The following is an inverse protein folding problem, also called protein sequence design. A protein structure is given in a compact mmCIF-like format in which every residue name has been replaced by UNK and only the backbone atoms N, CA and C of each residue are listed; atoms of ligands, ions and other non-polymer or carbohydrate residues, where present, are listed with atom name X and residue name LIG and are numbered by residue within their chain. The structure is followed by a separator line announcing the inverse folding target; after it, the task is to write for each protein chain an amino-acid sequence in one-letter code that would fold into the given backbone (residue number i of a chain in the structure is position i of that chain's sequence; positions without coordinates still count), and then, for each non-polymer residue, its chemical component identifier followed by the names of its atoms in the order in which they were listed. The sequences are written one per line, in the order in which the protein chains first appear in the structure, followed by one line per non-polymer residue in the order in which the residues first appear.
data_IF_578429970323
#
_entry.id   IF_578429970323
#
_cell.length_a   1.000
_cell.length_b   1.000
_cell.length_c   1.000
_cell.angle_alpha   90.00
_cell.angle_beta   90.00
_cell.angle_gamma   90.00
#
_symmetry.space_group_name_H-M   'P 1'
#
loop_
_entity.id
_entity.type
_entity.pdbx_description
1 polymer ?
#
# COMPACT_ATOMS: atom_id res chain seq x y z
N UNK A 1 -13.16 -11.41 -7.00
CA UNK A 1 -14.51 -10.97 -6.48
C UNK A 1 -14.02 -10.97 -4.87
N UNK A 2 -14.25 -9.47 -3.92
CA UNK A 2 -13.49 -9.06 -3.12
C UNK A 2 -14.40 -9.97 -2.46
N UNK A 3 -13.13 -11.05 -1.24
CA UNK A 3 -13.90 -12.07 -0.01
C UNK A 3 -14.49 -11.58 0.70
N UNK A 4 -15.24 -12.13 1.80
CA UNK A 4 -16.31 -11.61 2.60
C UNK A 4 -15.10 -10.84 3.25
N UNK A 5 -14.22 -10.66 3.90
CA UNK A 5 -13.32 -10.47 5.18
C UNK A 5 -12.70 -9.14 3.95
N UNK A 6 -12.05 -8.99 3.02
CA UNK A 6 -11.78 -8.06 2.55
C UNK A 6 -12.82 -6.65 2.41
N UNK A 7 -13.60 -7.24 2.19
CA UNK A 7 -15.19 -6.59 1.87
C UNK A 7 -15.98 -6.20 2.94
N UNK A 8 -16.08 -6.47 4.12
CA UNK A 8 -15.87 -6.23 5.77
C UNK A 8 -14.74 -5.26 5.95
N UNK A 9 -13.35 -5.18 6.05
CA UNK A 9 -12.26 -4.47 5.85
C UNK A 9 -12.69 -3.50 5.11
N UNK A 10 -13.07 -3.22 3.73
CA UNK A 10 -12.78 -2.33 3.18
C UNK A 10 -14.19 -1.09 3.42
N UNK A 11 -15.20 -1.97 3.90
CA UNK A 11 -16.00 -0.99 4.34
C UNK A 11 -16.11 -0.22 5.83
N UNK A 12 -15.01 -0.90 6.88
CA UNK A 12 -14.59 -0.63 8.02
C UNK A 12 -14.04 0.68 7.86
N UNK A 13 -12.73 0.14 7.14
CA UNK A 13 -12.26 1.27 6.34
C UNK A 13 -12.58 2.76 5.84
N UNK A 14 -13.45 2.48 4.88
CA UNK A 14 -14.49 4.19 4.49
C UNK A 14 -15.26 4.36 5.49
N UNK A 15 -15.44 3.52 6.34
CA UNK A 15 -16.57 4.06 7.65
C UNK A 15 -16.27 4.82 8.44
N UNK A 16 -14.43 4.47 9.38
CA UNK A 16 -13.35 5.05 9.98
C UNK A 16 -12.97 5.89 9.19
N UNK A 17 -12.82 6.12 8.33
CA UNK A 17 -12.40 7.45 7.57
C UNK A 17 -13.22 8.13 7.51
N UNK A 18 -14.84 8.03 7.70
CA UNK A 18 -15.28 9.19 7.24
C UNK A 18 -15.58 10.18 8.68
N UNK A 19 -15.70 9.62 9.88
CA UNK A 19 -15.75 9.80 11.07
C UNK A 19 -14.07 10.64 12.15
N UNK A 20 -13.55 10.07 11.32
CA UNK A 20 -11.71 10.36 11.79
C UNK A 20 -11.14 11.71 11.77
N UNK A 21 -10.10 11.88 12.49
CA UNK A 21 -9.73 13.39 11.88
C UNK A 21 -8.89 12.75 10.95
N UNK A 22 -8.56 14.29 10.41
CA UNK A 22 -7.31 13.96 8.80
C UNK A 22 -6.36 13.51 9.40
N UNK A 23 -5.61 13.26 10.49
CA UNK A 23 -4.65 12.81 10.69
C UNK A 23 -4.74 11.67 10.89
N UNK A 24 -5.88 11.43 11.75
CA UNK A 24 -6.16 10.05 11.93
C UNK A 24 -6.35 8.82 10.70
N UNK A 25 -7.28 9.46 9.41
CA UNK A 25 -7.22 8.99 8.03
C UNK A 25 -5.96 8.59 7.59
N UNK A 26 -5.09 9.85 7.61
CA UNK A 26 -3.52 9.61 6.65
C UNK A 26 -2.97 8.89 7.19
N UNK A 27 -2.88 7.96 8.62
CA UNK A 27 -2.32 6.89 9.63
C UNK A 27 -2.49 5.68 9.51
N UNK A 28 -4.11 5.82 9.38
CA UNK A 28 -4.93 4.29 9.39
C UNK A 28 -5.28 3.69 8.21
N UNK A 29 -5.45 4.73 7.27
CA UNK A 29 -5.25 4.00 5.93
C UNK A 29 -4.02 3.90 5.31
N UNK A 30 -2.70 4.26 6.04
CA UNK A 30 -1.76 3.53 5.57
C UNK A 30 -1.28 2.12 6.35
N UNK A 31 -1.68 2.20 7.15
CA UNK A 31 -1.49 1.19 8.33
C UNK A 31 -1.94 -0.12 7.49
N UNK A 32 -3.56 -0.21 6.81
CA UNK A 32 -4.22 -1.16 6.42
C UNK A 32 -3.38 -1.51 5.04
N UNK A 33 -2.96 -0.76 4.06
CA UNK A 33 -2.09 -0.40 2.79
C UNK A 33 -0.73 -1.56 3.14
N UNK A 34 -0.33 -0.58 4.39
CA UNK A 34 1.12 -2.18 4.86
C UNK A 34 1.20 -3.24 5.15
N UNK A 35 -0.60 -3.28 5.95
CA UNK A 35 -1.00 -5.08 5.77
C UNK A 35 -1.28 -5.75 4.82
N UNK A 36 -1.85 -5.08 4.18
CA UNK A 36 -1.87 -5.76 2.55
C UNK A 36 -0.64 -5.94 1.66
N UNK A 37 0.67 -5.12 1.62
CA UNK A 37 1.86 -5.39 0.97
C UNK A 37 2.08 -6.16 1.85
N UNK A 38 2.37 -6.80 3.22
CA UNK A 38 2.75 -7.79 3.45
C UNK A 38 2.27 -8.92 2.75
N UNK A 39 1.20 -8.87 2.97
CA UNK A 39 0.52 -10.52 2.64
C UNK A 39 1.17 -10.62 1.55
N UNK A 40 1.15 -9.22 0.24
CA UNK A 40 1.82 -10.10 -1.07
C UNK A 40 2.61 -10.14 -0.96
N UNK A 41 3.68 -9.89 0.10
CA UNK A 41 5.62 -10.16 -0.39
C UNK A 41 5.28 -11.25 0.24
N UNK A 42 4.47 -12.19 1.23
CA UNK A 42 4.27 -13.40 1.66
C UNK A 42 3.88 -14.33 0.70
N UNK A 43 3.05 -13.65 0.20
CA UNK A 43 2.47 -14.86 -1.12
C UNK A 43 3.38 -14.63 -2.06
N UNK A 44 4.43 -13.63 -2.71
CA UNK A 44 5.28 -14.06 -3.80
C UNK A 44 6.31 -14.39 -3.40
N UNK A 45 7.13 -14.54 -2.06
CA UNK A 45 8.46 -14.94 -1.73
C UNK A 45 8.42 -16.41 -1.35
N UNK A 46 9.11 -17.11 -1.34
CA UNK A 46 9.40 -18.78 -1.13
C UNK A 46 9.21 -18.75 0.76
N UNK A 47 8.36 -19.88 0.78
CA UNK A 47 8.11 -20.18 2.41
C UNK A 47 9.30 -19.97 3.18
N UNK A 48 9.08 -18.68 3.95
CA UNK A 48 10.08 -18.27 4.88
C UNK A 48 9.29 -18.12 6.37
N UNK A 49 9.88 -17.14 7.59
CA UNK A 49 9.96 -17.24 8.71
C UNK A 49 9.69 -15.71 8.62
N UNK A 50 8.76 -15.23 9.70
CA UNK A 50 8.54 -14.40 9.96
C UNK A 50 9.23 -13.04 10.34
N UNK A 51 10.72 -13.38 10.62
CA UNK A 51 11.98 -13.05 10.81
C UNK A 51 12.59 -12.78 9.19
N UNK A 52 12.46 -13.75 8.24
CA UNK A 52 13.17 -13.70 6.94
C UNK A 52 11.55 -12.68 6.46
N UNK A 53 10.57 -12.64 6.65
CA UNK A 53 10.07 -11.50 5.65
C UNK A 53 10.20 -10.09 5.97
N UNK A 54 10.34 -9.88 7.59
CA UNK A 54 10.88 -8.63 7.74
C UNK A 54 12.64 -8.15 7.16
N UNK A 55 12.95 -8.87 6.73
CA UNK A 55 14.13 -8.22 5.85
C UNK A 55 13.51 -7.68 4.43
N UNK A 56 12.51 -7.98 3.97
CA UNK A 56 12.18 -7.37 2.74
C UNK A 56 10.81 -6.29 3.25
N UNK A 57 10.25 -6.49 4.58
CA UNK A 57 9.77 -5.68 4.97
C UNK A 57 9.81 -5.13 6.59
N UNK A 58 11.01 -4.17 6.44
CA UNK A 58 11.77 -3.88 8.02
C UNK A 58 10.10 -3.06 8.33
N UNK A 59 10.13 -2.89 9.71
CA UNK A 59 9.58 -2.07 11.07
C UNK A 59 9.83 -0.54 10.76
N UNK A 60 8.98 0.22 10.57
CA UNK A 60 9.48 1.51 10.41
C UNK A 60 9.95 2.08 8.69
N UNK A 61 9.91 0.89 8.42
CA UNK A 61 10.59 1.50 6.88
C UNK A 61 9.86 1.17 5.59
N UNK A 62 8.23 1.35 5.91
CA UNK A 62 7.29 1.21 4.66
C UNK A 62 8.00 1.80 3.30
N UNK A 63 8.98 2.68 2.93
CA UNK A 63 9.28 3.21 2.13
C UNK A 63 9.78 2.09 0.99
N UNK A 64 11.05 1.30 1.76
CA UNK A 64 12.10 0.40 1.62
C UNK A 64 11.11 -0.87 1.00
N UNK A 65 10.22 -1.28 1.68
CA UNK A 65 9.44 -2.40 2.07
C UNK A 65 8.55 -2.44 0.52
N UNK A 66 7.85 -1.33 0.10
CA UNK A 66 7.02 -0.63 -1.24
C UNK A 66 8.36 -1.00 -2.16
N UNK A 67 9.79 -0.43 -2.10
CA UNK A 67 10.57 -0.57 -3.41
C UNK A 67 11.02 -2.07 -3.64
N UNK A 68 11.12 -3.13 -2.18
CA UNK A 68 11.57 -4.19 -2.43
C UNK A 68 10.06 -4.96 -2.84
N UNK A 69 8.92 -4.70 -2.75
CA UNK A 69 7.43 -5.45 -3.53
C UNK A 69 7.63 -5.18 -4.74
N UNK A 70 7.97 -3.75 -5.49
CA UNK A 70 8.46 -3.56 -6.33
C UNK A 70 8.97 -4.85 -7.09
N UNK A 71 10.44 -4.53 -6.74
CA UNK A 71 11.55 -5.38 -7.53
C UNK A 71 11.16 -6.82 -7.16
N UNK A 72 10.25 -7.54 -6.52
CA UNK A 72 10.34 -9.19 -6.68
C UNK A 72 8.72 -8.98 -7.33
N UNK A 73 8.42 -7.81 -7.66
CA UNK A 73 7.14 -8.06 -9.08
C UNK A 73 5.85 -8.35 -8.45
N UNK A 74 5.63 -7.86 -6.94
CA UNK A 74 4.22 -8.07 -5.65
C UNK A 74 3.73 -6.41 -6.89
N UNK A 75 4.22 -5.32 -6.89
CA UNK A 75 3.65 -3.83 -7.39
C UNK A 75 4.04 -3.72 -9.08
N UNK A 76 3.51 -2.99 -9.91
CA UNK A 76 3.23 -2.44 -10.73
C UNK A 76 4.58 -1.29 -10.57
N UNK A 77 5.01 -0.49 -11.43
CA UNK A 77 5.31 1.00 -11.12
C UNK A 77 4.50 2.31 -10.85
N UNK A 78 3.27 1.94 -11.23
CA UNK A 78 1.98 2.77 -11.05
C UNK A 78 1.76 2.54 -9.39
N UNK A 79 1.71 1.49 -8.91
CA UNK A 79 1.30 1.47 -7.74
C UNK A 79 2.47 1.72 -6.43
N UNK A 80 3.52 0.93 -7.08
CA UNK A 80 4.88 1.88 -6.14
C UNK A 80 4.41 3.44 -6.06
N UNK A 81 4.02 4.21 -7.36
CA UNK A 81 4.72 5.58 -7.22
C UNK A 81 3.38 6.10 -6.28
N UNK A 82 1.98 5.09 -6.72
CA UNK A 82 0.70 5.67 -6.17
C UNK A 82 0.94 6.01 -4.57
N UNK A 83 1.77 4.30 -4.06
CA UNK A 83 2.33 4.26 -2.35
C UNK A 83 2.87 4.85 -2.09
N UNK A 84 4.25 5.03 -2.78
CA UNK A 84 5.25 6.38 -1.92
C UNK A 84 4.50 7.81 -2.06
N UNK A 85 3.83 8.17 -3.11
CA UNK A 85 2.91 9.39 -3.10
C UNK A 85 2.12 9.75 -1.26
N UNK A 86 1.31 8.42 -1.33
CA UNK A 86 0.50 8.23 -0.09
C UNK A 86 1.25 8.13 1.07
N UNK A 87 2.69 7.73 1.28
CA UNK A 87 3.58 7.99 2.77
C UNK A 87 4.26 9.22 2.69
N UNK A 88 3.85 9.43 1.71
CA UNK A 88 5.15 11.43 1.80
C UNK A 88 3.57 12.37 2.27
N UNK A 89 2.65 12.22 1.67
CA UNK A 89 1.41 12.59 2.99
C UNK A 89 1.13 12.14 4.12
N UNK A 90 0.95 11.06 4.68
CA UNK A 90 1.51 10.98 5.67
C UNK A 90 2.20 11.06 7.09
N UNK A 91 3.45 11.15 6.07
CA UNK A 91 4.63 11.55 6.96
C UNK A 91 4.54 12.96 7.03
N UNK A 92 3.78 13.73 6.22
CA UNK A 92 3.43 15.11 6.05
C UNK A 92 2.75 15.26 7.95
N UNK A 93 1.61 14.59 8.23
CA UNK A 93 0.99 14.11 9.07
C UNK A 93 1.53 13.62 10.38
N UNK A 94 2.40 12.94 10.48
CA UNK A 94 3.57 12.68 11.39
C UNK A 94 4.64 13.21 11.88
N UNK A 95 5.26 14.05 10.67
CA UNK A 95 6.84 14.58 11.94
C UNK A 95 5.72 16.24 12.07
N UNK A 96 4.63 16.45 12.05
CA UNK A 96 4.33 17.88 12.10
C UNK A 96 2.79 17.41 13.62
N UNK A 97 2.93 16.54 14.92
CA UNK A 97 2.50 16.18 15.32
C UNK A 97 1.74 17.49 16.33
N UNK A 98 1.86 18.19 16.36
CA UNK A 98 1.27 19.69 17.11
C UNK A 98 0.91 20.63 16.53
N UNK A 99 1.30 20.69 15.34
CA UNK A 99 0.82 20.94 14.50
C UNK A 99 -0.90 20.63 13.57
N UNK A 100 -1.82 21.30 14.00
CA UNK A 100 -3.10 21.16 13.28
C UNK A 100 -3.38 20.72 12.10
N UNK A 101 -2.75 19.92 11.33
CA UNK A 101 -2.47 19.52 10.11
C UNK A 101 -3.85 19.04 9.57
N UNK A 102 -4.20 19.26 8.49
CA UNK A 102 -5.42 19.31 7.58
C UNK A 102 -5.33 19.02 6.40
N UNK A 103 -6.41 18.34 5.55
CA UNK A 103 -6.11 18.16 4.05
C UNK A 103 -6.33 19.82 3.68
N UNK A 104 -6.61 20.54 4.25
CA UNK A 104 -6.98 21.97 3.74
C UNK A 104 -5.18 22.74 3.56
N UNK A 105 -4.04 21.94 4.12
CA UNK A 105 -2.93 22.36 3.99
C UNK A 105 -2.28 22.58 2.50
N UNK A 106 -1.90 23.70 2.29
CA UNK A 106 -1.29 23.90 1.01
C UNK A 106 -0.25 22.56 0.62
N UNK A 107 0.30 22.60 0.82
CA UNK A 107 1.31 21.44 0.83
C UNK A 107 0.57 20.33 0.71
N UNK A 108 -0.40 19.66 1.71
CA UNK A 108 -0.96 18.42 1.63
C UNK A 108 -1.87 18.05 0.31
N UNK A 109 -2.56 19.29 -0.40
CA UNK A 109 -3.57 19.73 -1.12
C UNK A 109 -2.97 19.36 -2.34
N UNK A 110 -1.38 20.17 -2.38
CA UNK A 110 -0.19 19.60 -3.69
C UNK A 110 0.16 18.45 -3.95
N UNK A 111 0.14 17.56 -2.84
CA UNK A 111 0.74 16.55 -2.70
C UNK A 111 -0.54 15.61 -3.42
N UNK A 112 -1.78 15.69 -2.46
CA UNK A 112 -3.03 15.44 -3.05
C UNK A 112 -3.38 14.85 -4.82
N UNK A 113 -3.17 16.28 -5.49
CA UNK A 113 -3.34 16.47 -6.61
C UNK A 113 -2.26 15.94 -7.42
N UNK A 114 -1.32 15.25 -6.93
CA UNK A 114 -0.44 14.06 -7.80
C UNK A 114 -1.14 12.56 -8.03
N UNK A 115 -1.78 12.34 -7.01
CA UNK A 115 -2.39 10.85 -6.83
C UNK A 115 -2.93 10.96 -8.07
N UNK A 116 -2.85 9.58 -8.61
CA UNK A 116 -3.51 9.41 -10.00
C UNK A 116 -3.95 7.90 -10.32
N UNK A 117 -4.19 7.42 -8.98
CA UNK A 117 -5.49 5.91 -9.01
C UNK A 117 -6.46 6.83 -9.34
N UNK A 118 -7.38 7.83 -8.30
CA UNK A 118 -8.37 7.95 -8.05
C UNK A 118 -9.33 9.10 -9.47
N UNK A 119 -7.81 9.35 -10.38
CA UNK A 119 -8.46 10.16 -11.59
C UNK A 119 -8.59 8.99 -12.48
N UNK A 120 -8.49 8.04 -12.47
CA UNK A 120 -8.82 6.73 -12.79
C UNK A 120 -10.82 6.23 -13.23
N UNK A 121 -11.32 6.70 -12.19
CA UNK A 121 -12.39 6.83 -12.33
C UNK A 121 -13.27 8.36 -12.38
N UNK A 122 -13.45 7.74 -14.00
CA UNK A 122 -14.11 9.21 -14.83
C UNK A 122 -15.09 10.02 -14.06
N UNK A 123 -16.16 8.97 -13.83
CA UNK A 123 -17.63 9.23 -12.76
C UNK A 123 -17.20 10.35 -11.21
N UNK A 124 -15.81 10.55 -10.88
CA UNK A 124 -15.31 11.29 -9.95
C UNK A 124 -15.36 12.26 -9.78
N UNK A 125 -15.70 13.41 -10.03
CA UNK A 125 -14.88 14.78 -10.13
C UNK A 125 -14.57 14.83 -8.07
N UNK A 126 -13.13 14.71 -8.20
CA UNK A 126 -13.06 14.99 -6.74
C UNK A 126 -12.11 16.23 -6.74
N UNK A 127 -12.88 16.93 -6.54
CA UNK A 127 -12.13 18.54 -5.59
C UNK A 127 -11.20 18.69 -4.67
N UNK A 128 -11.66 17.88 -3.29
CA UNK A 128 -11.25 17.69 -2.26
C UNK A 128 -9.95 16.77 -1.80
N UNK A 129 -8.77 17.24 -1.35
CA UNK A 129 -7.41 16.66 -1.48
C UNK A 129 -7.62 15.81 -0.16
N UNK A 130 -8.69 15.74 0.92
CA UNK A 130 -9.45 14.55 1.37
C UNK A 130 -10.43 13.56 0.74
N UNK A 131 -10.80 13.78 0.07
CA UNK A 131 -11.57 12.82 -0.78
C UNK A 131 -10.60 12.01 -1.80
N UNK A 132 -9.66 12.75 -2.41
CA UNK A 132 -8.85 12.43 -3.49
C UNK A 132 -7.88 11.26 -3.03
N UNK A 133 -7.52 11.46 -1.49
CA UNK A 133 -6.69 10.83 -0.97
C UNK A 133 -7.03 9.38 -0.46
N UNK A 134 -8.78 9.65 -0.20
CA UNK A 134 -9.00 8.13 0.48
C UNK A 134 -9.51 7.56 -0.95
N UNK A 135 -10.17 8.08 -2.33
CA UNK A 135 -10.28 7.69 -3.03
C UNK A 135 -8.84 6.85 -3.63
N UNK A 136 -7.91 7.61 -3.49
CA UNK A 136 -6.49 6.76 -3.75
C UNK A 136 -6.03 5.38 -3.17
N UNK A 137 -6.36 5.68 -2.05
CA UNK A 137 -6.07 4.29 -0.87
C UNK A 137 -6.85 3.63 -1.40
N UNK A 138 -8.28 3.35 -1.58
CA UNK A 138 -9.12 2.61 -1.93
C UNK A 138 -9.03 2.09 -2.93
N UNK A 139 -8.66 2.83 -4.47
CA UNK A 139 -8.24 2.03 -5.46
C UNK A 139 -7.05 1.33 -5.21
N UNK A 140 -5.61 1.85 -4.86
CA UNK A 140 -4.74 1.09 -4.65
C UNK A 140 -4.97 0.03 -3.86
N UNK A 141 -5.74 -0.02 -2.81
CA UNK A 141 -6.15 -1.65 -1.83
C UNK A 141 -7.11 -2.24 -3.17
N UNK A 142 -8.01 -1.85 -3.70
CA UNK A 142 -8.38 -2.77 -4.37
C UNK A 142 -7.24 -3.56 -5.64
N UNK A 143 -6.48 -2.68 -5.96
CA UNK A 143 -5.78 -3.04 -7.32
C UNK A 143 -4.67 -4.25 -6.78
N UNK A 144 -4.43 -4.33 -5.46
CA UNK A 144 -3.42 -4.54 -4.57
C UNK A 144 -4.17 -6.12 -4.26
N UNK A 145 -5.21 -6.22 -3.92
CA UNK A 145 -6.13 -7.22 -3.45
C UNK A 145 -6.38 -7.97 -5.08
N UNK A 146 -6.94 -7.54 -6.10
CA UNK A 146 -6.27 -8.57 -7.61
C UNK A 146 -5.26 -8.75 -7.37
N UNK A 147 -4.14 -8.23 -7.81
CA UNK A 147 -2.80 -8.71 -7.68
C UNK A 147 -2.63 -9.63 -6.79
N UNK A 148 -2.96 -9.57 -5.66
CA UNK A 148 -2.88 -11.07 -4.40
C UNK A 148 -3.48 -12.11 -5.16
N UNK A 149 -4.74 -11.93 -5.86
CA UNK A 149 -5.65 -13.38 -6.46
C UNK A 149 -4.50 -14.40 -7.77
N UNK A 150 -4.26 -13.24 -8.47
CA UNK A 150 -3.18 -13.42 -9.78
C UNK A 150 -1.93 -13.44 -9.48
N UNK A 151 -1.44 -13.97 -7.42
CA UNK A 151 0.00 -13.93 -7.77
C UNK A 151 0.32 -15.40 -7.15
N UNK A 152 1.75 -15.68 -8.79
CA UNK A 152 2.59 -16.86 -8.37
C UNK A 152 3.40 -16.62 -7.35
N UNK A 153 4.16 -17.88 -6.47
CA UNK A 153 5.22 -17.56 -5.98
C UNK A 153 6.15 -17.88 -6.62
N UNK A 154 7.18 -17.20 -5.80
CA UNK A 154 8.86 -17.30 -6.27
C UNK A 154 9.16 -19.16 -5.84
N UNK A 155 9.50 -20.03 -6.85
CA UNK A 155 9.96 -20.78 -5.80
C UNK A 155 11.26 -21.21 -5.87
N UNK A 156 12.23 -22.10 -4.78
CA UNK A 156 13.07 -22.52 -4.80
C UNK A 156 13.50 -23.41 -6.19
N UNK A 157 15.02 -22.93 -5.99
CA UNK A 157 15.62 -23.63 -7.26
C UNK A 157 15.78 -24.82 -7.19
N UNK A 158 15.57 -25.71 -8.11
CA UNK A 158 16.18 -27.00 -8.00
C UNK A 158 17.35 -27.39 -7.42
N UNK A 159 17.76 -28.35 -6.47
CA UNK A 159 19.19 -28.86 -6.07
C UNK A 159 19.24 -29.20 -7.73
N UNK A 160 20.42 -29.15 -8.00
CA UNK A 160 21.30 -29.67 -9.40
C UNK A 160 22.37 -30.13 -8.83
N UNK A 161 22.46 -31.74 -8.42
CA UNK A 161 23.60 -31.68 -8.02
C UNK A 161 24.56 -31.89 -8.82
N UNK A 162 25.67 -31.86 -8.43
CA UNK A 162 26.62 -31.92 -9.31
C UNK A 162 27.56 -33.32 -9.64
N UNK A 163 26.51 -33.92 -10.70
CA UNK A 163 27.35 -35.23 -11.63
C UNK A 163 28.72 -34.83 -11.60
N UNK A 164 29.58 -35.21 -11.52
CA UNK A 164 31.60 -35.23 -11.51
C UNK A 164 31.29 -36.46 -12.24
N UNK A 165 31.19 -36.82 -13.76
CA UNK A 165 31.47 -38.12 -13.98
C UNK A 165 32.97 -38.20 -14.10
N UNK A 166 33.33 -39.62 -13.62
CA UNK A 166 34.94 -39.94 -12.68
C UNK A 166 35.76 -39.79 -14.24
#
# INVERSE_FOLDING_TARGET
MISGQDNDKLRRLINEFHDESDRGCAVITICVLEEKLLELLEARVPKCSASELRNLAPLGRLSLSVDNAYLVGVLSERNRTEFKQLIKIRNMFAHKPLEGLSFLHHDIIHLCSKLILCDMVDELILEDARHRYVCSVVMLYLSLHHELEELERITELPDRGFVFED
#
